data_IF_346344965589
#
_entry.id   IF_346344965589
#
_cell.length_a   1.000
_cell.length_b   1.000
_cell.length_c   1.000
_cell.angle_alpha   90.00
_cell.angle_beta   90.00
_cell.angle_gamma   90.00
#
_symmetry.space_group_name_H-M   'P 1'
#
loop_
_entity.id
_entity.type
_entity.pdbx_description
1 polymer ?
#
# COMPACT_ATOMS: atom_id res chain seq x y z
N UNK A 1 -4.07 11.66 9.95
CA UNK A 1 -2.84 11.37 9.32
C UNK A 1 -2.43 10.60 10.91
N UNK A 2 -1.50 9.25 9.76
CA UNK A 2 -0.72 8.05 11.00
C UNK A 2 0.46 8.31 10.58
N UNK A 3 1.92 7.59 10.60
CA UNK A 3 2.73 7.59 10.25
C UNK A 3 2.93 6.00 10.36
N UNK A 4 3.06 5.20 9.66
CA UNK A 4 3.61 3.52 9.30
C UNK A 4 4.74 3.67 9.04
N UNK A 5 5.38 2.65 9.51
CA UNK A 5 7.12 1.93 9.25
C UNK A 5 7.09 0.66 8.64
N UNK A 6 7.82 0.13 8.12
CA UNK A 6 7.91 -1.38 7.64
C UNK A 6 9.48 -1.54 8.58
N UNK A 7 9.05 -3.15 8.37
CA UNK A 7 10.78 -3.67 7.96
C UNK A 7 11.15 -4.17 7.00
N UNK A 8 10.31 -4.12 6.36
CA UNK A 8 10.02 -4.23 4.55
C UNK A 8 9.52 -5.63 4.75
N UNK A 9 9.18 -6.60 5.45
CA UNK A 9 7.86 -7.60 5.63
C UNK A 9 6.75 -7.25 6.14
N UNK A 10 6.68 -6.55 7.14
CA UNK A 10 5.21 -6.23 7.53
C UNK A 10 5.45 -4.07 8.07
N UNK A 11 3.98 -3.98 9.13
CA UNK A 11 4.27 -3.04 9.64
C UNK A 11 4.47 -2.87 11.05
N UNK A 12 5.16 -1.91 11.59
CA UNK A 12 5.75 -1.79 12.58
C UNK A 12 4.30 -1.27 13.70
N UNK A 13 4.68 -1.52 15.02
CA UNK A 13 3.59 -1.06 16.14
C UNK A 13 2.43 -1.04 15.69
N UNK A 14 1.50 -1.38 14.76
CA UNK A 14 0.05 -1.44 14.56
C UNK A 14 -0.59 -2.39 15.46
N UNK A 15 -1.89 -1.92 16.20
CA UNK A 15 -2.64 -2.38 16.57
C UNK A 15 -3.51 -2.89 15.79
N UNK A 16 -3.74 -4.03 15.92
CA UNK A 16 -4.71 -5.47 15.50
C UNK A 16 -6.12 -4.64 15.02
N UNK A 17 -6.30 -3.65 15.11
CA UNK A 17 -7.96 -2.93 14.21
C UNK A 17 -7.38 -1.58 13.90
N UNK A 18 -6.17 -1.90 13.27
CA UNK A 18 -5.36 -0.15 12.87
C UNK A 18 -5.25 -0.66 11.59
N UNK A 19 -5.54 -0.07 10.40
CA UNK A 19 -5.10 0.04 9.39
C UNK A 19 -4.65 1.11 8.46
N UNK A 20 -3.91 1.51 7.47
CA UNK A 20 -3.58 2.52 6.92
C UNK A 20 -4.80 2.99 5.89
N UNK A 21 -4.88 4.11 6.08
CA UNK A 21 -5.43 4.79 5.07
C UNK A 21 -5.32 5.87 4.16
N UNK A 22 -6.31 6.33 3.24
CA UNK A 22 -6.11 7.50 2.39
C UNK A 22 -5.30 8.45 3.16
N UNK A 23 -4.42 9.14 2.84
CA UNK A 23 -3.27 10.14 3.19
C UNK A 23 -2.81 10.24 4.73
N UNK A 24 -2.70 8.51 4.97
CA UNK A 24 -1.36 8.29 5.85
C UNK A 24 -0.46 8.11 5.11
N UNK A 25 0.53 8.20 5.75
CA UNK A 25 2.40 7.77 5.55
C UNK A 25 2.30 6.07 5.89
N UNK A 26 2.92 5.08 4.78
CA UNK A 26 4.04 4.48 5.40
C UNK A 26 5.74 4.42 4.50
N UNK A 27 6.50 4.56 5.06
CA UNK A 27 7.88 4.77 5.09
C UNK A 27 8.20 5.68 4.32
N UNK A 28 7.26 7.02 4.87
CA UNK A 28 7.17 8.35 4.23
C UNK A 28 6.62 8.67 2.76
N UNK A 29 5.90 7.41 2.51
CA UNK A 29 4.99 7.55 0.83
C UNK A 29 3.83 7.96 1.65
N UNK A 30 2.94 9.00 0.99
CA UNK A 30 1.69 8.85 0.80
C UNK A 30 0.78 8.26 0.65
N UNK A 31 -0.39 7.17 0.97
CA UNK A 31 -1.49 6.75 0.60
C UNK A 31 -2.39 7.36 -0.07
N UNK A 32 -2.39 7.25 -1.52
CA UNK A 32 -3.37 8.13 -2.61
C UNK A 32 -4.61 6.79 -2.54
N UNK A 33 -4.71 5.72 -2.59
CA UNK A 33 -5.66 4.92 -2.69
C UNK A 33 -5.94 3.31 -1.63
N UNK A 34 -6.85 3.52 -1.23
CA UNK A 34 -6.61 1.34 -0.53
C UNK A 34 -7.62 0.48 -1.39
N UNK A 35 -7.59 -0.68 -1.60
CA UNK A 35 -8.48 -1.14 -2.24
C UNK A 35 -8.54 -2.50 -1.38
N UNK A 36 -9.65 -3.46 -1.07
CA UNK A 36 -9.85 -4.37 -0.24
C UNK A 36 -10.31 -5.92 -1.80
N UNK A 37 -9.11 -7.31 -1.36
CA UNK A 37 -9.66 -8.39 -2.01
C UNK A 37 -9.75 -9.23 -0.86
N UNK A 38 -11.12 -9.69 -0.77
CA UNK A 38 -11.16 -10.97 0.34
C UNK A 38 -10.55 -10.33 1.79
N UNK A 39 -9.81 -10.49 1.76
CA UNK A 39 -9.26 -10.27 3.12
C UNK A 39 -7.82 -9.66 2.77
N UNK A 40 -7.09 -9.00 2.03
CA UNK A 40 -5.98 -8.41 1.35
C UNK A 40 -6.20 -7.27 1.15
N UNK A 41 -4.97 -6.34 1.38
CA UNK A 41 -5.53 -4.96 1.72
C UNK A 41 -4.48 -4.30 0.63
N UNK A 42 -4.47 -3.81 -0.55
CA UNK A 42 -3.59 -3.09 -1.13
C UNK A 42 -3.58 -1.16 -1.33
N UNK A 43 -2.35 -1.02 -0.97
CA UNK A 43 -2.27 0.26 -0.66
C UNK A 43 -1.48 0.73 -1.57
N UNK A 44 -1.70 1.84 -2.42
CA UNK A 44 -1.42 2.67 -3.58
C UNK A 44 -0.42 3.72 -2.96
N UNK A 45 0.65 4.14 -3.06
CA UNK A 45 1.02 5.49 -2.64
C UNK A 45 2.15 6.07 -3.64
N UNK A 46 2.61 6.77 -3.56
CA UNK A 46 3.75 7.97 -4.21
C UNK A 46 4.84 7.53 -3.58
N UNK A 47 5.61 6.88 -4.14
CA UNK A 47 7.06 7.16 -4.34
C UNK A 47 7.78 8.72 -4.39
N UNK A 48 9.18 8.88 -3.97
CA UNK A 48 9.81 9.76 -4.10
C UNK A 48 10.28 10.49 -5.50
N UNK A 49 10.44 8.72 -6.29
CA UNK A 49 10.57 9.17 -7.45
C UNK A 49 9.17 9.92 -8.36
N UNK A 50 8.31 9.87 -7.68
CA UNK A 50 6.88 10.41 -8.45
C UNK A 50 5.96 9.36 -9.42
N UNK A 51 6.52 8.06 -9.10
CA UNK A 51 6.05 7.00 -9.26
C UNK A 51 5.15 6.31 -8.35
N UNK A 52 4.27 5.12 -9.00
CA UNK A 52 3.00 4.82 -8.09
C UNK A 52 3.72 3.37 -7.30
N UNK A 53 3.72 3.18 -6.02
CA UNK A 53 4.04 1.76 -5.53
C UNK A 53 2.69 1.25 -5.14
N UNK A 54 2.75 -0.17 -4.91
CA UNK A 54 1.48 -0.95 -4.52
C UNK A 54 2.04 -2.20 -3.48
N UNK A 55 1.62 -1.53 -1.91
CA UNK A 55 1.54 -2.73 -0.91
C UNK A 55 0.66 -3.85 -0.76
N UNK A 56 0.40 -5.12 -1.35
CA UNK A 56 -0.56 -5.71 -0.30
C UNK A 56 -0.60 -6.08 0.87
N UNK A 57 -1.27 -6.25 1.65
CA UNK A 57 -1.63 -6.52 2.83
C UNK A 57 -2.32 -7.40 3.69
N UNK A 58 -1.80 -8.23 4.04
CA UNK A 58 -2.69 -9.34 5.21
C UNK A 58 -2.40 -8.94 6.17
N UNK A 59 -3.51 -8.97 6.66
CA UNK A 59 -3.40 -7.94 7.78
C UNK A 59 -2.08 -6.78 8.41
N UNK A 60 -1.12 -7.04 8.66
CA UNK A 60 -0.18 -6.38 9.21
C UNK A 60 1.25 -6.95 8.12
N UNK A 61 1.44 -7.79 7.23
CA UNK A 61 2.25 -8.28 6.60
C UNK A 61 2.19 -7.80 5.34
N UNK A 62 3.41 -7.52 5.03
CA UNK A 62 3.72 -7.05 3.63
C UNK A 62 3.65 -8.30 2.94
N UNK A 63 2.36 -8.79 1.92
CA UNK A 63 2.48 -10.20 1.46
C UNK A 63 2.85 -9.92 -0.37
N UNK A 64 2.98 -8.55 -0.75
CA UNK A 64 3.31 -8.16 -2.06
C UNK A 64 3.81 -7.03 -2.13
N UNK A 65 4.44 -6.77 -2.97
CA UNK A 65 5.05 -5.23 -3.59
C UNK A 65 5.82 -5.09 -4.65
N UNK A 66 4.86 -3.85 -5.33
CA UNK A 66 5.23 -3.49 -6.93
C UNK A 66 5.43 -2.15 -7.00
N UNK A 67 6.04 -1.39 -8.14
CA UNK A 67 6.75 -0.63 -7.99
C UNK A 67 6.68 -0.19 -9.73
N UNK A 68 7.17 1.52 -9.96
CA UNK A 68 7.07 2.05 -10.92
C UNK A 68 6.18 2.17 -11.71
N UNK A 69 4.59 2.44 -11.16
CA UNK A 69 3.64 2.30 -12.50
C UNK A 69 3.69 4.18 -12.44
N UNK A 70 3.39 4.43 -13.54
CA UNK A 70 3.19 5.79 -14.12
C UNK A 70 2.33 6.49 -13.43
N UNK A 71 1.07 5.77 -13.53
CA UNK A 71 -0.33 7.01 -13.00
C UNK A 71 -1.13 5.84 -12.35
N UNK A 72 -2.04 6.24 -10.84
CA UNK A 72 -2.54 5.59 -10.12
C UNK A 72 -4.03 4.78 -10.61
N UNK A 73 -4.45 5.06 -12.02
CA UNK A 73 -4.93 4.14 -12.52
C UNK A 73 -4.83 3.31 -12.89
N UNK A 74 -2.77 3.46 -13.75
CA UNK A 74 -2.56 2.25 -14.00
C UNK A 74 -2.35 0.71 -12.91
N UNK A 75 -1.81 1.33 -11.95
CA UNK A 75 -1.78 0.53 -10.05
C UNK A 75 -2.67 0.38 -10.42
N UNK A 76 -4.61 0.64 -9.70
CA UNK A 76 -5.31 0.18 -9.98
C UNK A 76 -5.72 -1.32 -10.52
N UNK A 77 -5.63 -0.18 -11.87
CA UNK A 77 -5.86 -1.78 -12.79
C UNK A 77 -5.31 -2.27 -12.81
N UNK A 78 -3.62 -2.88 -12.65
CA UNK A 78 -3.22 -3.66 -12.15
C UNK A 78 -3.44 -5.02 -10.95
N UNK A 79 -4.17 -4.29 -10.10
CA UNK A 79 -4.83 -4.81 -8.44
C UNK A 79 -6.11 -5.22 -9.45
N UNK A 80 -6.65 -4.57 -9.61
CA UNK A 80 -8.39 -5.31 -10.37
C UNK A 80 -7.99 -6.22 -11.91
N UNK A 81 -7.07 -6.76 -12.19
CA UNK A 81 -6.93 -7.59 -13.05
C UNK A 81 -5.88 -8.70 -12.41
N UNK A 82 -5.45 -9.41 -11.38
CA UNK A 82 -4.70 -9.68 -10.69
C UNK A 82 -2.98 -10.05 -11.36
N UNK A 83 -3.03 -8.72 -11.46
CA UNK A 83 -1.30 -8.50 -12.23
C UNK A 83 -0.84 -8.07 -10.97
N UNK A 84 -1.32 -8.17 -10.09
CA UNK A 84 -1.09 -7.38 -8.50
C UNK A 84 -1.80 -8.71 -7.47
#
# INVERSE_FOLDING_TARGET
>A
MKHYHSDGKKLLHVAYDDHPGVGDLIDGMHILSTHTRESDLALFFQEDSGQIGVYVLDDNYIVGRVFGFDTLVDAVNAWMTDEV
#
